data_IF_556317864924
#
_entry.id   IF_556317864924
#
_cell.length_a   1.000
_cell.length_b   1.000
_cell.length_c   1.000
_cell.angle_alpha   90.00
_cell.angle_beta   90.00
_cell.angle_gamma   90.00
#
_symmetry.space_group_name_H-M   'P 1'
#
loop_
_entity.id
_entity.type
_entity.pdbx_description
1 polymer ?
#
# COMPACT_ATOMS: atom_id res chain seq x y z
N UNK A 1 -0.74 -4.49 -18.92
CA UNK A 1 -0.40 -3.17 -19.66
C UNK A 1 -1.85 -2.68 -19.82
N UNK A 2 -1.56 -1.35 -20.75
CA UNK A 2 -3.23 -0.99 -21.41
C UNK A 2 -3.93 -2.52 -22.50
N UNK A 3 -4.44 -1.93 -23.26
CA UNK A 3 -5.32 -2.70 -23.89
C UNK A 3 -4.61 -2.82 -25.26
N UNK A 4 -3.48 -2.57 -25.11
CA UNK A 4 -2.31 -2.80 -26.53
C UNK A 4 -1.02 -3.40 -26.10
N UNK A 5 -1.30 -4.93 -25.59
CA UNK A 5 0.33 -5.67 -25.38
C UNK A 5 1.23 -5.30 -26.91
N UNK A 6 0.74 -5.57 -27.92
CA UNK A 6 1.73 -4.87 -28.69
C UNK A 6 2.64 -4.21 -28.42
N UNK A 7 2.07 -3.29 -28.52
CA UNK A 7 3.36 -1.60 -27.87
C UNK A 7 4.24 -1.89 -26.67
N UNK A 8 3.36 -2.76 -25.62
CA UNK A 8 4.66 -3.23 -24.08
C UNK A 8 5.63 -3.96 -24.79
N UNK A 9 4.85 -4.89 -25.71
CA UNK A 9 6.25 -6.31 -26.27
C UNK A 9 7.19 -5.35 -27.07
N UNK A 10 6.80 -4.35 -27.78
CA UNK A 10 7.91 -3.85 -28.91
C UNK A 10 8.89 -2.86 -27.95
N UNK A 11 8.63 -2.40 -27.04
CA UNK A 11 9.35 -1.27 -25.98
C UNK A 11 9.89 -2.25 -24.80
N UNK A 12 9.42 -3.10 -24.57
CA UNK A 12 10.14 -3.63 -23.26
C UNK A 12 11.06 -4.85 -23.99
N UNK A 13 11.18 -4.86 -25.40
CA UNK A 13 11.52 -6.08 -26.16
C UNK A 13 11.50 -7.62 -25.81
N UNK A 14 9.90 -7.86 -25.47
CA UNK A 14 9.60 -9.26 -25.03
C UNK A 14 9.24 -9.95 -26.42
N UNK A 15 9.67 -11.16 -25.95
CA UNK A 15 9.59 -12.23 -26.99
C UNK A 15 8.04 -12.50 -26.98
N UNK A 16 7.85 -12.97 -28.35
CA UNK A 16 6.19 -13.37 -28.26
C UNK A 16 5.74 -14.80 -27.00
N UNK A 17 7.57 -15.90 -26.61
CA UNK A 17 7.24 -16.49 -25.47
C UNK A 17 6.44 -15.79 -24.26
N UNK A 18 7.55 -14.67 -23.85
CA UNK A 18 7.42 -13.82 -22.85
C UNK A 18 5.19 -13.56 -22.52
N UNK A 19 5.17 -12.62 -23.86
CA UNK A 19 3.95 -12.31 -23.84
C UNK A 19 3.05 -13.42 -23.80
N UNK A 20 3.13 -14.62 -24.37
CA UNK A 20 2.13 -15.80 -24.25
C UNK A 20 2.13 -16.25 -22.47
N UNK A 21 3.45 -16.64 -21.71
CA UNK A 21 3.18 -17.14 -20.42
C UNK A 21 3.26 -15.11 -19.71
N UNK A 22 2.75 -13.91 -19.73
CA UNK A 22 2.31 -13.47 -19.17
C UNK A 22 0.38 -13.82 -19.63
N UNK A 23 0.32 -13.79 -21.14
CA UNK A 23 -0.89 -14.39 -20.73
C UNK A 23 -1.61 -15.70 -20.02
N UNK A 24 -1.01 -16.34 -19.68
CA UNK A 24 -0.86 -17.70 -19.11
C UNK A 24 -0.98 -17.91 -17.75
N UNK A 25 -0.39 -16.51 -17.24
CA UNK A 25 -0.18 -16.01 -15.86
C UNK A 25 -1.64 -15.35 -15.52
N UNK A 26 -2.66 -15.03 -16.56
CA UNK A 26 -3.81 -14.55 -15.94
C UNK A 26 -3.47 -12.91 -16.12
N UNK A 27 -2.30 -12.57 -16.82
CA UNK A 27 -2.33 -11.10 -17.04
C UNK A 27 -3.16 -10.49 -17.92
N UNK A 28 -3.86 -9.04 -17.44
CA UNK A 28 -4.87 -8.64 -18.30
C UNK A 28 -5.20 -7.13 -18.30
N UNK A 29 -5.23 -6.42 -18.91
CA UNK A 29 -5.31 -4.82 -19.05
C UNK A 29 -5.91 -4.36 -17.04
N UNK A 30 -5.11 -3.26 -16.87
CA UNK A 30 -5.72 -2.71 -15.54
C UNK A 30 -5.36 -3.43 -14.38
N UNK A 31 -4.98 -5.24 -14.79
CA UNK A 31 -4.55 -6.12 -13.23
C UNK A 31 -3.51 -4.85 -12.35
N UNK A 32 -3.47 -6.03 -11.63
CA UNK A 32 -2.42 -5.56 -10.46
C UNK A 32 -1.08 -5.99 -10.60
N UNK A 33 -0.77 -6.68 -11.81
CA UNK A 33 0.49 -7.54 -11.95
C UNK A 33 1.61 -6.64 -13.07
N UNK A 34 2.25 -5.80 -12.28
CA UNK A 34 2.64 -4.92 -13.01
C UNK A 34 4.26 -5.56 -12.86
N UNK A 35 4.63 -6.82 -12.82
CA UNK A 35 5.79 -7.30 -12.71
C UNK A 35 5.55 -8.79 -12.83
N UNK A 36 6.18 -9.36 -14.29
CA UNK A 36 5.76 -11.04 -14.15
C UNK A 36 7.58 -11.56 -14.44
N UNK A 37 7.72 -12.50 -13.52
CA UNK A 37 9.47 -12.57 -13.43
C UNK A 37 10.25 -11.70 -13.20
N UNK A 38 10.18 -10.26 -12.70
CA UNK A 38 10.87 -9.32 -12.98
C UNK A 38 11.11 -8.21 -13.91
N UNK A 39 10.12 -9.01 -15.19
CA UNK A 39 10.01 -8.23 -15.95
C UNK A 39 8.82 -7.07 -16.06
N UNK A 40 9.23 -6.04 -16.22
CA UNK A 40 7.67 -5.30 -16.42
C UNK A 40 6.73 -5.63 -17.51
N UNK A 41 5.09 -5.46 -16.89
CA UNK A 41 4.53 -5.84 -17.99
C UNK A 41 3.21 -4.84 -18.78
N UNK A 42 3.70 -3.33 -17.86
CA UNK A 42 3.12 -2.27 -17.77
C UNK A 42 3.85 -1.24 -18.59
N UNK A 43 3.05 -0.10 -18.94
CA UNK A 43 3.50 1.32 -19.69
C UNK A 43 2.69 2.37 -18.69
N UNK A 44 3.49 3.41 -18.64
CA UNK A 44 2.97 4.64 -18.10
C UNK A 44 2.50 5.38 -19.46
N UNK A 45 1.72 6.23 -19.52
CA UNK A 45 0.88 6.62 -20.27
C UNK A 45 0.93 8.47 -20.10
N UNK A 46 1.67 10.23 -20.55
CA UNK A 46 1.22 10.89 -20.39
C UNK A 46 0.51 11.52 -21.80
N UNK A 47 -0.74 12.14 -21.24
CA UNK A 47 -1.08 13.13 -22.30
C UNK A 47 -1.13 14.59 -21.95
N UNK A 48 -0.82 15.07 -23.08
CA UNK A 48 -0.69 16.85 -23.28
C UNK A 48 -1.74 16.68 -23.74
N UNK A 49 -2.25 18.34 -23.30
CA UNK A 49 -3.58 19.03 -23.66
C UNK A 49 -2.93 19.73 -25.14
N UNK A 50 -3.58 20.68 -25.71
CA UNK A 50 -3.51 21.77 -26.36
C UNK A 50 -2.42 22.70 -26.43
N UNK A 51 -2.23 23.32 -25.22
CA UNK A 51 -1.47 24.47 -25.29
C UNK A 51 -0.02 23.81 -24.28
N UNK A 52 -0.23 22.75 -24.50
CA UNK A 52 1.61 22.11 -24.35
C UNK A 52 2.74 22.49 -25.00
N UNK A 53 3.69 22.90 -24.43
CA UNK A 53 4.60 23.69 -25.57
C UNK A 53 6.03 22.65 -24.90
N UNK A 54 6.75 22.85 -25.55
CA UNK A 54 8.19 21.55 -25.88
C UNK A 54 8.59 21.56 -24.52
N UNK A 55 8.65 23.24 -23.99
CA UNK A 55 9.05 22.97 -22.83
C UNK A 55 8.54 22.37 -21.51
N UNK A 56 7.05 22.57 -21.30
CA UNK A 56 6.53 21.31 -20.63
C UNK A 56 6.71 20.03 -20.65
N UNK A 57 7.12 19.42 -22.07
CA UNK A 57 7.36 18.24 -21.95
C UNK A 57 8.55 18.10 -21.31
N UNK A 58 9.92 18.83 -22.02
CA UNK A 58 11.13 18.79 -21.10
C UNK A 58 11.14 18.79 -19.73
N UNK A 59 10.11 19.28 -19.04
CA UNK A 59 10.31 19.55 -17.81
C UNK A 59 9.91 18.31 -16.97
N UNK A 60 8.49 17.54 -17.97
CA UNK A 60 7.89 16.47 -17.29
C UNK A 60 8.74 15.52 -17.25
N UNK A 61 9.72 15.38 -18.65
CA UNK A 61 11.10 14.71 -18.60
C UNK A 61 12.00 14.62 -18.00
N UNK A 62 12.46 15.67 -17.72
CA UNK A 62 13.99 16.04 -16.34
C UNK A 62 12.96 15.78 -15.35
N UNK A 63 11.67 16.04 -14.53
CA UNK A 63 11.37 15.41 -13.19
C UNK A 63 11.54 14.00 -13.24
N UNK A 64 11.01 12.97 -14.53
CA UNK A 64 11.12 11.67 -14.19
C UNK A 64 12.89 11.04 -14.41
N UNK A 65 13.59 11.72 -14.90
CA UNK A 65 15.00 11.84 -14.84
C UNK A 65 15.57 11.85 -13.38
N UNK A 66 15.37 13.10 -12.95
CA UNK A 66 15.77 13.52 -11.65
C UNK A 66 15.19 12.98 -10.30
N UNK A 67 13.69 12.40 -10.12
CA UNK A 67 12.93 12.08 -8.83
C UNK A 67 13.21 10.57 -9.42
N UNK A 68 13.44 9.95 -10.42
CA UNK A 68 13.16 8.11 -10.51
C UNK A 68 14.07 7.94 -11.07
N UNK A 69 15.68 8.63 -12.10
CA UNK A 69 16.72 7.98 -12.74
C UNK A 69 17.54 8.30 -11.55
N UNK A 70 18.06 9.36 -11.01
CA UNK A 70 18.61 10.11 -10.31
C UNK A 70 19.19 9.01 -8.84
N UNK A 71 20.22 8.90 -8.43
CA UNK A 71 20.97 8.12 -7.46
C UNK A 71 20.40 8.70 -6.02
N UNK A 72 20.23 8.04 -5.29
CA UNK A 72 19.80 8.07 -3.68
C UNK A 72 20.04 9.80 -3.46
N UNK A 73 21.87 9.26 -3.71
CA UNK A 73 22.29 10.46 -2.86
C UNK A 73 22.30 12.12 -3.18
N UNK A 74 21.87 11.64 -5.19
CA UNK A 74 22.04 12.59 -5.99
C UNK A 74 20.75 13.38 -5.64
N UNK A 75 18.99 12.50 -5.22
CA UNK A 75 18.17 13.41 -4.76
C UNK A 75 18.19 13.85 -3.63
N UNK A 76 18.90 12.96 -2.65
CA UNK A 76 19.36 13.87 -1.23
C UNK A 76 19.94 15.24 -1.14
N UNK A 77 21.31 15.47 -2.66
CA UNK A 77 21.75 16.62 -2.30
C UNK A 77 20.99 17.73 -3.40
N UNK A 78 20.00 17.64 -3.92
CA UNK A 78 18.92 18.25 -4.57
C UNK A 78 18.06 18.83 -3.06
N UNK A 79 18.03 18.47 -2.44
CA UNK A 79 17.27 18.60 -1.22
C UNK A 79 17.92 19.71 0.01
N UNK A 80 19.40 19.75 -0.75
CA UNK A 80 20.52 20.69 -0.31
C UNK A 80 19.75 21.97 -0.28
N UNK A 81 19.48 23.07 1.21
CA UNK A 81 19.14 24.13 0.87
C UNK A 81 19.91 25.14 0.29
N UNK A 82 20.93 25.32 0.11
CA UNK A 82 21.99 25.79 -0.57
C UNK A 82 22.21 26.09 -1.78
N UNK A 83 21.35 25.01 -2.54
CA UNK A 83 20.80 25.49 -4.23
C UNK A 83 19.65 25.42 -4.74
N UNK A 84 18.73 26.19 -3.58
CA UNK A 84 17.26 26.81 -3.91
C UNK A 84 17.57 27.96 -4.69
N UNK A 85 16.70 27.97 -5.59
CA UNK A 85 16.61 28.55 -6.20
C UNK A 85 15.53 30.00 -5.44
N UNK A 86 16.43 31.46 -5.93
CA UNK A 86 16.37 32.77 -4.72
C UNK A 86 14.63 33.08 -4.41
N UNK A 87 14.15 33.05 -5.26
CA UNK A 87 12.40 32.86 -4.52
C UNK A 87 12.18 31.93 -3.72
N UNK A 88 12.58 30.99 -3.30
CA UNK A 88 12.28 29.75 -2.87
C UNK A 88 13.56 29.79 -1.14
N UNK A 89 14.34 30.68 -0.81
CA UNK A 89 15.52 30.73 -0.02
C UNK A 89 15.22 31.54 1.52
N UNK A 90 14.07 31.44 1.10
CA UNK A 90 12.78 32.25 2.38
C UNK A 90 12.15 30.94 3.33
N UNK A 91 12.10 29.74 2.23
CA UNK A 91 11.22 28.92 3.07
C UNK A 91 12.35 27.74 3.51
N UNK A 92 13.90 28.11 3.61
CA UNK A 92 14.55 27.08 4.09
C UNK A 92 13.98 26.04 5.18
N UNK A 93 13.89 26.83 6.23
CA UNK A 93 13.34 25.88 7.34
C UNK A 93 12.28 25.14 6.83
N UNK A 94 11.27 25.26 6.54
CA UNK A 94 10.13 24.69 5.75
C UNK A 94 10.32 23.83 4.46
N UNK A 95 11.88 23.93 4.29
CA UNK A 95 12.34 22.61 3.25
C UNK A 95 13.06 21.74 3.68
N UNK A 96 13.40 21.56 4.98
CA UNK A 96 14.15 20.34 5.81
C UNK A 96 12.71 19.59 5.64
N UNK A 97 12.52 17.84 5.25
CA UNK A 97 11.21 17.59 5.38
C UNK A 97 11.93 16.75 6.95
N UNK A 98 11.02 17.66 7.49
CA UNK A 98 10.40 17.28 9.07
C UNK A 98 9.53 16.09 8.95
N UNK A 99 9.79 14.98 9.96
CA UNK A 99 8.81 14.18 10.36
C UNK A 99 7.43 14.59 10.93
N UNK A 100 6.18 15.01 10.61
CA UNK A 100 5.09 15.63 10.89
C UNK A 100 4.61 14.61 12.17
N UNK A 101 4.47 12.87 11.45
CA UNK A 101 3.18 12.52 11.88
C UNK A 101 3.43 11.15 11.44
N UNK A 102 3.57 9.77 11.99
CA UNK A 102 3.84 8.58 11.26
C UNK A 102 2.31 7.69 11.31
N UNK A 103 1.86 7.45 10.64
CA UNK A 103 0.47 6.58 10.73
C UNK A 103 0.38 5.27 9.97
N UNK A 104 -0.05 4.24 11.07
CA UNK A 104 0.02 3.21 10.56
C UNK A 104 -1.88 2.80 10.39
N UNK A 105 -1.98 1.48 9.60
CA UNK A 105 -3.42 1.29 9.19
C UNK A 105 -3.37 -0.36 9.19
N UNK A 106 -3.89 -0.35 11.31
CA UNK A 106 -3.88 -2.07 11.42
C UNK A 106 -4.86 -2.91 10.61
N UNK A 107 -6.09 -2.51 10.31
CA UNK A 107 -7.03 -3.47 9.41
C UNK A 107 -6.93 -2.53 8.17
N UNK A 108 -6.83 -3.78 7.67
CA UNK A 108 -7.00 -2.94 6.19
C UNK A 108 -8.49 -2.30 5.72
N UNK A 109 -8.18 -1.21 4.86
CA UNK A 109 -9.41 -0.09 4.26
C UNK A 109 -10.26 0.63 5.80
N UNK A 110 -9.79 0.48 6.77
CA UNK A 110 -10.08 1.13 7.98
C UNK A 110 -9.53 2.37 8.31
N UNK A 111 -9.55 3.15 9.36
CA UNK A 111 -8.81 3.91 10.08
C UNK A 111 -7.81 3.99 10.33
N UNK A 112 -6.61 5.21 10.51
CA UNK A 112 -5.40 5.04 10.85
C UNK A 112 -5.43 5.16 12.44
N UNK A 113 -4.19 4.47 12.84
CA UNK A 113 -3.62 4.66 14.52
C UNK A 113 -2.66 5.47 14.20
N UNK A 114 -2.53 6.61 15.14
CA UNK A 114 -1.44 7.81 14.97
C UNK A 114 -0.43 7.37 15.92
N UNK A 115 1.04 7.36 15.78
CA UNK A 115 2.08 6.65 16.57
C UNK A 115 2.61 8.41 17.13
N UNK A 116 2.59 7.83 18.56
CA UNK A 116 2.89 9.40 19.06
C UNK A 116 4.41 9.74 19.20
N UNK A 117 5.14 8.59 19.36
CA UNK A 117 6.58 8.94 19.77
C UNK A 117 7.14 7.88 18.61
N UNK A 118 7.62 6.26 19.09
CA UNK A 118 8.05 5.36 18.54
C UNK A 118 7.52 4.16 18.34
N UNK A 119 8.01 3.65 17.11
CA UNK A 119 7.03 2.82 17.16
C UNK A 119 8.32 1.22 16.39
N UNK A 120 8.15 0.31 16.25
CA UNK A 120 9.16 -1.44 15.96
C UNK A 120 8.38 -1.00 14.57
N UNK A 121 10.02 -1.50 13.85
CA UNK A 121 10.29 -2.31 12.34
C UNK A 121 10.08 -3.52 12.71
N UNK A 122 9.66 -4.17 11.66
CA UNK A 122 9.72 -5.47 11.28
C UNK A 122 10.69 -5.69 9.80
N UNK A 123 10.66 -6.66 9.33
CA UNK A 123 11.19 -6.97 7.88
C UNK A 123 9.77 -6.38 6.91
N UNK A 124 8.54 -6.53 7.61
CA UNK A 124 7.59 -6.15 6.31
C UNK A 124 7.26 -5.01 6.54
N UNK A 125 7.64 -3.78 7.51
CA UNK A 125 7.30 -2.46 7.71
C UNK A 125 7.28 -2.14 9.13
N UNK A 126 6.49 -1.20 9.82
CA UNK A 126 5.84 -0.67 10.77
C UNK A 126 5.27 -2.17 11.37
N UNK A 127 5.79 -2.51 12.89
CA UNK A 127 4.72 -3.42 13.62
C UNK A 127 3.25 -3.43 13.69
N UNK A 128 2.02 -4.73 13.47
CA UNK A 128 1.08 -4.40 13.23
C UNK A 128 0.57 -3.69 12.01
N UNK A 129 1.38 -2.92 11.32
CA UNK A 129 0.96 -1.96 10.01
C UNK A 129 0.41 -3.28 9.32
N UNK A 130 -1.13 -2.96 8.69
CA UNK A 130 -1.94 -3.74 7.60
C UNK A 130 -2.03 -5.28 8.17
N UNK A 131 -1.89 -5.72 9.19
CA UNK A 131 -1.90 -7.22 9.48
C UNK A 131 -3.33 -7.63 10.04
N UNK A 132 -4.21 -7.16 10.10
CA UNK A 132 -5.65 -7.70 9.93
C UNK A 132 -6.34 -7.10 8.46
N UNK A 133 -7.39 -7.54 8.50
CA UNK A 133 -8.55 -7.17 7.57
C UNK A 133 -10.02 -8.00 7.42
N UNK A 134 -10.56 -7.11 6.98
CA UNK A 134 -12.27 -7.89 7.21
C UNK A 134 -12.01 -8.29 5.98
N UNK A 135 -12.68 -9.79 6.15
CA UNK A 135 -13.45 -10.31 5.13
C UNK A 135 -14.74 -10.89 5.26
N UNK A 136 -15.73 -10.80 4.02
CA UNK A 136 -17.17 -10.98 3.70
C UNK A 136 -17.07 -12.50 4.05
N UNK A 137 -18.33 -13.35 3.92
CA UNK A 137 -19.17 -14.56 3.87
C UNK A 137 -18.44 -15.72 2.67
N UNK A 138 -17.97 -15.33 1.78
CA UNK A 138 -16.54 -15.68 0.43
C UNK A 138 -15.34 -15.95 0.83
N UNK A 139 -14.99 -15.04 2.29
CA UNK A 139 -13.83 -14.73 2.60
C UNK A 139 -12.91 -14.26 1.65
N UNK A 140 -13.62 -12.87 0.85
CA UNK A 140 -12.70 -11.95 0.32
C UNK A 140 -12.92 -10.81 1.24
N UNK A 141 -12.04 -10.02 0.69
CA UNK A 141 -11.50 -8.81 1.89
C UNK A 141 -12.10 -7.69 1.14
N UNK A 142 -13.24 -7.25 2.11
CA UNK A 142 -13.96 -5.55 2.79
C UNK A 142 -13.10 -4.71 1.97
N UNK A 143 -13.14 -4.41 0.98
CA UNK A 143 -12.66 -2.74 0.60
C UNK A 143 -13.45 -1.60 0.79
N UNK A 144 -12.37 -0.40 1.29
CA UNK A 144 -12.93 0.68 1.37
C UNK A 144 -13.30 1.43 -0.03
N UNK A 145 -13.11 1.39 -0.91
CA UNK A 145 -14.14 1.39 -2.63
C UNK A 145 -14.99 0.72 -3.14
N UNK A 146 -15.49 -0.18 -2.17
CA UNK A 146 -17.05 -0.74 -2.16
C UNK A 146 -17.29 -0.32 -0.97
N UNK A 147 -16.84 -0.24 0.43
CA UNK A 147 -17.39 -0.12 1.65
C UNK A 147 -16.79 0.69 2.06
N UNK A 148 -17.47 2.32 2.03
CA UNK A 148 -16.24 3.99 2.56
C UNK A 148 -16.89 3.71 3.98
N UNK A 149 -17.48 3.22 4.52
CA UNK A 149 -17.66 3.41 6.26
C UNK A 149 -16.64 2.84 6.62
N UNK A 150 -15.89 1.83 6.28
CA UNK A 150 -14.54 1.07 6.76
C UNK A 150 -13.18 2.09 7.27
N UNK A 151 -13.86 3.30 6.89
CA UNK A 151 -12.40 4.46 7.34
C UNK A 151 -13.27 5.22 8.17
N UNK A 152 -14.49 4.62 8.64
CA UNK A 152 -14.89 5.25 10.43
C UNK A 152 -14.38 4.12 11.14
N UNK A 153 -14.05 3.23 11.19
CA UNK A 153 -13.10 2.10 12.49
C UNK A 153 -12.22 2.80 12.91
N UNK A 154 -11.91 2.96 13.79
CA UNK A 154 -10.58 3.86 14.71
C UNK A 154 -10.05 2.53 15.33
N UNK A 155 -8.59 1.77 14.88
CA UNK A 155 -7.75 0.65 15.48
C UNK A 155 -6.78 1.64 16.75
N UNK A 156 -7.09 1.45 17.80
CA UNK A 156 -5.99 2.18 18.60
C UNK A 156 -5.39 0.46 19.56
N UNK A 157 -3.99 0.74 19.18
CA UNK A 157 -2.85 -0.28 19.34
C UNK A 157 -2.90 -0.06 21.25
N UNK A 158 -2.94 -1.10 22.06
CA UNK A 158 -1.91 -1.03 23.44
C UNK A 158 -1.12 -2.66 23.25
N UNK A 159 -0.47 -1.89 22.95
CA UNK A 159 1.31 -2.82 23.41
C UNK A 159 1.80 -3.02 24.75
N UNK A 160 1.44 -3.00 25.55
CA UNK A 160 1.34 -2.86 26.97
C UNK A 160 0.52 -4.33 27.03
N UNK A 161 -0.87 -4.04 26.94
CA UNK A 161 -2.19 -5.15 26.76
C UNK A 161 -2.09 -5.86 26.21
N UNK A 162 -1.58 -5.77 24.65
CA UNK A 162 -1.50 -7.12 24.06
C UNK A 162 -2.56 -6.47 23.19
N UNK A 163 -3.44 -5.77 23.13
CA UNK A 163 -4.51 -5.89 22.61
C UNK A 163 -4.90 -4.50 21.65
N UNK A 164 -5.91 -4.37 20.57
CA UNK A 164 -6.03 -3.82 19.69
C UNK A 164 -7.25 -3.40 19.78
N UNK A 165 -8.39 -1.86 20.25
CA UNK A 165 -9.31 -1.51 20.65
C UNK A 165 -9.95 -1.45 18.98
N UNK A 166 -10.95 -1.15 18.70
CA UNK A 166 -11.89 -1.28 17.57
C UNK A 166 -13.30 -0.32 17.53
N UNK A 167 -12.66 0.69 17.58
CA UNK A 167 -14.46 2.22 17.24
C UNK A 167 -15.00 2.55 16.49
N UNK A 168 -15.69 2.38 16.43
CA UNK A 168 -16.85 3.11 15.62
C UNK A 168 -17.98 4.08 16.38
N UNK A 169 -18.12 5.25 15.45
CA UNK A 169 -19.34 5.93 15.65
C UNK A 169 -20.54 5.60 16.50
N UNK A 170 -20.73 5.74 17.77
CA UNK A 170 -22.45 5.66 18.38
C UNK A 170 -22.08 4.11 18.47
N UNK A 171 -21.04 3.02 19.02
CA UNK A 171 -21.06 1.85 18.89
C UNK A 171 -20.12 1.80 20.31
N UNK A 172 -20.10 0.85 20.69
CA UNK A 172 -19.03 0.11 22.35
C UNK A 172 -18.06 -0.38 21.77
N UNK A 173 -16.83 0.39 21.97
CA UNK A 173 -15.56 -0.28 21.48
C UNK A 173 -15.76 -1.84 21.62
N UNK A 174 -14.87 -3.09 20.55
CA UNK A 174 -14.32 -4.17 20.95
C UNK A 174 -13.25 -4.27 20.78
N UNK A 175 -12.63 -5.13 21.64
CA UNK A 175 -11.01 -5.27 21.71
C UNK A 175 -10.85 -6.72 20.78
N UNK A 176 -9.30 -6.89 19.93
CA UNK A 176 -8.82 -8.05 19.59
C UNK A 176 -7.51 -8.25 19.76
N UNK A 177 -6.98 -9.37 20.11
CA UNK A 177 -5.93 -9.94 20.68
C UNK A 177 -4.65 -9.44 19.79
N UNK A 178 -3.41 -9.01 20.05
CA UNK A 178 -2.27 -8.24 19.20
C UNK A 178 -1.41 -10.20 18.92
N UNK A 179 -1.51 -10.85 20.45
CA UNK A 179 -1.01 -12.17 20.10
C UNK A 179 -1.31 -13.26 19.81
N UNK A 180 -1.34 -13.82 18.97
CA UNK A 180 -2.37 -15.20 18.90
C UNK A 180 -1.65 -15.83 19.95
N UNK A 181 -2.06 -16.43 20.92
CA UNK A 181 -1.64 -17.35 22.16
C UNK A 181 -1.36 -18.99 21.25
N UNK A 182 -0.17 -18.85 21.01
CA UNK A 182 0.98 -19.97 20.53
C UNK A 182 0.77 -21.25 21.43
N UNK A 183 -0.15 -21.28 22.14
CA UNK A 183 -0.54 -22.73 23.35
C UNK A 183 -0.85 -23.39 22.25
N UNK A 184 -0.03 -24.60 22.29
CA UNK A 184 -0.07 -25.70 21.36
C UNK A 184 -1.75 -26.94 22.08
N UNK A 185 -2.60 -25.89 21.64
CA UNK A 185 -4.09 -26.70 21.72
C UNK A 185 -4.71 -26.20 20.55
N UNK A 186 -5.10 -27.54 19.84
CA UNK A 186 -6.05 -28.11 18.80
C UNK A 186 -5.66 -27.64 17.38
N UNK A 187 -4.96 -27.51 16.18
CA UNK A 187 -5.14 -27.44 15.12
C UNK A 187 -6.35 -27.65 14.35
N UNK A 188 -7.40 -28.23 15.18
CA UNK A 188 -8.86 -28.30 15.11
C UNK A 188 -9.77 -27.33 15.57
N UNK A 189 -9.04 -26.42 16.21
CA UNK A 189 -10.63 -24.69 16.24
C UNK A 189 -9.99 -23.48 16.09
N UNK A 190 -9.04 -23.34 15.41
CA UNK A 190 -8.76 -21.67 14.98
C UNK A 190 -9.07 -22.29 13.68
N UNK A 191 -9.83 -21.87 13.19
CA UNK A 191 -10.79 -21.55 11.93
C UNK A 191 -9.70 -20.91 10.91
N UNK A 192 -9.32 -21.47 10.36
CA UNK A 192 -7.96 -21.03 9.05
C UNK A 192 -8.89 -20.61 7.80
N UNK A 193 -8.82 -19.03 7.66
CA UNK A 193 -9.46 -18.42 6.81
C UNK A 193 -8.59 -17.92 5.71
N UNK A 194 -9.80 -18.67 4.49
CA UNK A 194 -8.30 -18.63 3.31
C UNK A 194 -8.63 -17.17 2.92
N UNK A 195 -8.20 -15.72 2.80
CA UNK A 195 -8.67 -15.37 1.83
C UNK A 195 -7.89 -14.94 0.25
N UNK A 196 -8.23 -13.91 -0.65
CA UNK A 196 -7.29 -13.62 -2.07
C UNK A 196 -7.11 -11.95 -1.79
N UNK A 197 -5.94 -12.08 -1.58
CA UNK A 197 -5.56 -10.26 -1.43
C UNK A 197 -4.65 -10.04 -2.84
N UNK A 198 -4.39 -9.09 -3.63
CA UNK A 198 -3.97 -8.87 -4.82
C UNK A 198 -3.19 -10.47 -5.87
N UNK A 199 -4.47 -11.08 -6.00
CA UNK A 199 -4.61 -12.54 -6.42
C UNK A 199 -3.84 -13.62 -5.58
N UNK A 200 -2.78 -13.30 -4.57
CA UNK A 200 -2.48 -14.11 -3.32
C UNK A 200 -3.63 -14.97 -2.62
N UNK A 201 -3.30 -16.07 -2.56
CA UNK A 201 -4.07 -16.71 -1.24
C UNK A 201 -3.14 -16.96 0.01
N UNK A 202 -3.84 -16.24 0.49
CA UNK A 202 -3.30 -15.59 2.10
C UNK A 202 -4.75 -16.37 3.18
N UNK A 203 -3.80 -16.93 4.00
CA UNK A 203 -4.21 -17.77 5.24
C UNK A 203 -4.10 -16.81 6.70
N UNK A 204 -5.56 -16.79 7.25
CA UNK A 204 -5.48 -15.67 8.33
C UNK A 204 -5.87 -16.22 9.34
N UNK A 205 -6.04 -15.92 10.49
CA UNK A 205 -6.47 -16.67 12.11
C UNK A 205 -8.05 -15.74 12.07
N UNK A 206 -8.80 -16.29 12.54
CA UNK A 206 -10.56 -16.01 12.76
C UNK A 206 -9.70 -14.53 14.19
N UNK A 207 -10.78 -13.35 14.64
CA UNK A 207 -11.13 -13.14 15.61
C UNK A 207 -11.66 -13.22 16.30
N UNK A 208 -12.56 -14.03 16.12
CA UNK A 208 -13.54 -14.30 16.63
C UNK A 208 -15.00 -13.91 16.66
N UNK A 209 -15.90 -14.37 17.14
CA UNK A 209 -17.71 -14.27 16.56
C UNK A 209 -18.01 -13.23 17.29
N UNK A 210 -17.42 -12.78 18.17
CA UNK A 210 -17.72 -11.24 18.61
C UNK A 210 -17.54 -10.41 18.24
N UNK A 211 -16.01 -10.14 17.43
CA UNK A 211 -15.70 -8.98 16.29
C UNK A 211 -16.16 -9.20 15.32
N UNK A 212 -16.74 -10.39 14.92
CA UNK A 212 -17.70 -10.75 13.41
C UNK A 212 -18.94 -10.06 13.92
N UNK A 213 -19.51 -10.33 15.34
CA UNK A 213 -20.86 -9.37 15.36
C UNK A 213 -20.97 -7.87 15.06
N UNK A 214 -19.70 -7.70 15.97
CA UNK A 214 -19.80 -5.81 15.88
C UNK A 214 -19.44 -4.95 14.54
N UNK A 215 -18.78 -6.06 13.70
CA UNK A 215 -18.59 -5.29 12.33
C UNK A 215 -20.24 -5.30 11.47
#
# INVERSE_FOLDING_TARGET
>A
CFCNPGACQWFLQLSNGDVRKQYESGHICSDYNDLIEGMPTGAVRVSFGYMTTKKDVDKCISMIEECYLASPEERLSRMDICKLPKALQHIPERLKPQLKEICIYPVKSCGYFKIVNSWPLTTTGFLYDRGWMIVDASGMAITQKHQTRLCLIKPIINRCKGTMELTFTDMKSIFVNLETVREQLDVINTSLCQSKVCDDLVSGYDCGDEVANWL
#
